data_IF_852485412541
#
_entry.id   IF_852485412541
#
_cell.length_a   1.000
_cell.length_b   1.000
_cell.length_c   1.000
_cell.angle_alpha   90.00
_cell.angle_beta   90.00
_cell.angle_gamma   90.00
#
_symmetry.space_group_name_H-M   'P 1'
#
loop_
_entity.id
_entity.type
_entity.pdbx_description
1 polymer ?
#
# COMPACT_ATOMS: atom_id res chain seq x y z
N UNK A 1 7.67 15.65 -2.78
CA UNK A 1 6.13 15.57 -2.47
C UNK A 1 6.12 13.68 -3.77
N UNK A 2 7.06 13.50 -4.11
CA UNK A 2 7.55 11.63 -4.71
C UNK A 2 6.89 10.53 -3.11
N UNK A 3 7.43 11.24 -2.19
CA UNK A 3 6.71 10.02 -1.13
C UNK A 3 5.84 9.88 -1.07
N UNK A 4 4.76 10.82 -1.45
CA UNK A 4 3.12 10.41 -0.85
C UNK A 4 2.63 10.29 -2.47
N UNK A 5 3.20 9.89 -3.72
CA UNK A 5 2.76 10.24 -4.30
C UNK A 5 1.65 8.92 -4.87
N UNK A 6 2.37 7.84 -4.13
CA UNK A 6 1.28 6.74 -3.74
C UNK A 6 -0.37 6.33 -3.41
N UNK A 7 0.03 7.29 -2.21
CA UNK A 7 -0.61 7.06 -0.92
C UNK A 7 -2.10 8.42 -1.36
N UNK A 8 -1.46 10.00 -1.56
CA UNK A 8 -2.22 10.83 -2.50
C UNK A 8 -2.82 10.12 -3.57
N UNK A 9 -2.27 9.84 -4.65
CA UNK A 9 -2.46 9.53 -6.29
C UNK A 9 -2.66 10.72 -7.25
N UNK A 10 -3.58 10.34 -8.29
CA UNK A 10 -3.96 11.43 -8.64
C UNK A 10 -5.44 11.58 -9.60
N UNK A 11 -6.24 12.43 -10.13
CA UNK A 11 -6.89 12.45 -10.82
C UNK A 11 -7.08 12.44 -12.27
N UNK A 12 -5.47 13.10 -12.78
CA UNK A 12 -5.63 13.07 -14.19
C UNK A 12 -6.08 11.49 -14.91
N UNK A 13 -6.17 11.57 -16.60
CA UNK A 13 -6.16 10.36 -17.24
C UNK A 13 -6.67 9.05 -16.36
N UNK A 14 -7.08 8.90 -15.36
CA UNK A 14 -7.83 8.38 -13.89
C UNK A 14 -7.68 8.64 -13.13
N UNK A 15 -7.64 7.70 -12.16
CA UNK A 15 -7.48 8.10 -10.62
C UNK A 15 -7.41 7.08 -9.88
N UNK A 16 -6.15 6.87 -8.51
CA UNK A 16 -5.28 6.64 -7.70
C UNK A 16 -5.69 6.99 -6.58
N UNK A 17 -5.05 6.07 -5.60
CA UNK A 17 -4.53 6.90 -4.38
C UNK A 17 -6.07 7.18 -3.42
N UNK A 18 -5.71 8.04 -1.89
CA UNK A 18 -6.92 8.81 -1.60
C UNK A 18 -7.51 9.35 -2.54
N UNK A 19 -7.36 9.95 -3.43
CA UNK A 19 -8.05 10.72 -4.67
C UNK A 19 -8.78 9.98 -5.14
N UNK A 20 -8.49 9.02 -5.66
CA UNK A 20 -9.74 8.05 -5.95
C UNK A 20 -10.80 7.30 -4.88
N UNK A 21 -10.23 6.99 -4.43
CA UNK A 21 -10.85 6.20 -2.92
C UNK A 21 -11.83 7.31 -2.42
N UNK A 22 -11.60 8.17 -2.05
CA UNK A 22 -12.45 9.33 -1.43
C UNK A 22 -12.89 10.64 -2.17
N UNK A 23 -12.69 10.35 -3.94
CA UNK A 23 -13.40 11.34 -4.75
C UNK A 23 -14.07 12.22 -4.38
N UNK A 24 -15.68 11.13 -4.20
CA UNK A 24 -16.86 11.80 -3.99
C UNK A 24 -16.75 13.06 -2.69
N UNK A 25 -15.80 12.86 -1.76
CA UNK A 25 -15.69 13.40 -0.39
C UNK A 25 -15.19 14.71 -0.77
N UNK A 26 -13.83 14.45 -1.46
CA UNK A 26 -13.32 15.40 -1.60
C UNK A 26 -13.63 16.58 -2.34
N UNK A 27 -15.16 16.25 -3.32
CA UNK A 27 -15.36 17.07 -4.13
C UNK A 27 -17.03 17.28 -3.85
N UNK A 28 -17.45 17.01 -2.71
CA UNK A 28 -19.00 17.53 -2.02
C UNK A 28 -18.41 18.22 -0.99
N UNK A 29 -18.95 19.69 -1.81
CA UNK A 29 -19.14 20.77 -0.87
C UNK A 29 -20.37 20.64 -0.25
N UNK A 30 -20.53 20.81 1.18
CA UNK A 30 -21.78 20.68 2.54
C UNK A 30 -22.60 20.31 1.89
N UNK A 31 -23.69 19.94 1.83
CA UNK A 31 -25.50 19.56 1.38
C UNK A 31 -26.00 20.82 1.53
N UNK A 32 -25.74 21.99 1.90
CA UNK A 32 -26.36 22.74 2.24
C UNK A 32 -26.45 23.66 0.86
N UNK A 33 -27.70 23.64 0.19
CA UNK A 33 -28.03 23.69 -1.21
C UNK A 33 -28.11 25.95 -1.27
N UNK A 34 -28.50 25.98 0.47
CA UNK A 34 -28.56 27.48 0.76
C UNK A 34 -26.72 28.29 0.63
N UNK A 35 -25.83 27.41 0.83
CA UNK A 35 -24.26 28.02 1.08
C UNK A 35 -24.22 27.74 -0.14
N UNK A 36 -24.47 26.74 -1.08
CA UNK A 36 -23.71 26.81 -2.61
C UNK A 36 -24.07 27.98 -3.57
N UNK A 37 -25.49 28.35 -3.10
CA UNK A 37 -25.93 29.59 -3.74
C UNK A 37 -25.06 30.52 -2.91
N UNK A 38 -24.98 31.02 -1.71
CA UNK A 38 -24.49 32.07 -1.22
C UNK A 38 -22.99 32.29 -1.70
N UNK A 39 -21.83 30.99 -1.81
CA UNK A 39 -20.87 30.76 -2.36
C UNK A 39 -20.92 31.72 -4.13
N UNK A 40 -21.99 30.95 -5.03
CA UNK A 40 -22.06 31.46 -6.27
C UNK A 40 -22.49 33.41 -6.20
N UNK A 41 -23.18 33.92 -5.22
CA UNK A 41 -23.06 35.09 -4.99
C UNK A 41 -22.17 36.26 -4.44
N UNK A 42 -21.61 35.44 -3.35
CA UNK A 42 -20.13 36.01 -3.05
C UNK A 42 -18.99 36.06 -3.90
N UNK A 43 -19.11 35.11 -4.48
CA UNK A 43 -17.87 34.94 -5.59
C UNK A 43 -16.44 33.93 -4.63
N UNK A 44 -17.05 33.74 -3.63
CA UNK A 44 -15.79 32.47 -3.01
C UNK A 44 -15.96 31.40 -3.54
N UNK A 45 -14.59 30.93 -3.65
CA UNK A 45 -14.44 29.23 -4.11
C UNK A 45 -15.08 28.09 -3.73
N UNK A 46 -15.00 27.46 -4.39
CA UNK A 46 -15.60 26.26 -3.66
C UNK A 46 -15.04 25.20 -3.15
N UNK A 47 -14.59 24.99 -1.48
CA UNK A 47 -13.69 24.21 -1.40
C UNK A 47 -14.31 23.01 -1.15
N UNK A 48 -13.60 21.77 -1.05
CA UNK A 48 -14.12 20.41 -0.94
C UNK A 48 -13.46 20.06 0.34
N UNK A 49 -14.42 18.49 0.82
CA UNK A 49 -13.71 18.67 2.15
C UNK A 49 -12.35 18.25 2.23
N UNK A 50 -11.58 18.39 3.65
CA UNK A 50 -10.84 17.67 3.88
C UNK A 50 -10.36 16.09 4.50
N UNK A 51 -9.51 15.31 3.73
CA UNK A 51 -9.41 14.08 4.39
C UNK A 51 -7.93 13.89 5.05
N UNK A 52 -8.13 13.39 6.82
CA UNK A 52 -7.12 13.71 7.27
C UNK A 52 -6.45 11.87 7.50
N UNK A 53 -5.36 11.66 7.00
CA UNK A 53 -4.55 10.35 6.73
C UNK A 53 -4.01 10.12 8.34
N UNK A 54 -3.66 9.16 8.65
CA UNK A 54 -2.88 8.25 9.60
C UNK A 54 -1.22 8.44 9.36
N UNK A 55 -0.88 9.06 8.43
CA UNK A 55 0.31 8.91 7.50
C UNK A 55 1.34 10.07 8.83
N UNK A 56 2.39 9.36 9.37
CA UNK A 56 2.81 10.01 10.15
C UNK A 56 4.51 10.40 9.22
N UNK A 57 4.18 11.66 8.68
CA UNK A 57 5.26 12.81 8.24
C UNK A 57 6.70 12.28 8.10
N UNK A 58 7.39 12.34 9.35
CA UNK A 58 9.06 11.38 9.65
C UNK A 58 8.84 10.36 9.38
N UNK A 59 7.92 9.32 9.74
CA UNK A 59 8.36 7.81 9.26
C UNK A 59 7.66 7.30 7.77
N UNK A 60 7.36 8.47 6.90
CA UNK A 60 7.24 7.92 5.98
C UNK A 60 8.17 8.60 5.02
N UNK A 61 8.95 9.69 5.71
CA UNK A 61 10.34 10.29 4.90
C UNK A 61 11.92 9.01 5.42
N UNK A 62 11.79 8.43 6.43
CA UNK A 62 12.32 7.56 6.81
C UNK A 62 12.29 6.63 6.16
N UNK A 63 10.99 6.15 5.69
CA UNK A 63 10.92 4.98 5.32
C UNK A 63 11.57 5.05 3.85
N UNK A 64 10.99 6.21 2.80
CA UNK A 64 11.32 6.78 1.86
C UNK A 64 12.47 6.45 1.55
N UNK A 65 13.82 6.79 2.22
CA UNK A 65 15.25 6.97 2.82
C UNK A 65 15.75 5.61 2.38
N UNK A 66 15.29 5.06 3.44
CA UNK A 66 15.85 3.76 3.80
C UNK A 66 15.17 2.47 2.56
N UNK A 67 14.05 2.95 2.11
CA UNK A 67 13.89 2.01 0.78
C UNK A 67 15.09 2.37 -0.68
N UNK A 68 14.99 3.82 -0.81
CA UNK A 68 16.46 4.26 -1.80
C UNK A 68 15.49 4.41 -3.14
N UNK A 69 16.02 3.68 -3.65
CA UNK A 69 15.97 3.60 -5.52
C UNK A 69 15.91 1.53 -5.44
N UNK A 70 15.37 1.16 -4.66
CA UNK A 70 15.29 -0.19 -4.35
C UNK A 70 13.68 -0.29 -5.03
N UNK A 71 13.27 -1.07 -6.26
CA UNK A 71 11.74 -1.63 -6.26
C UNK A 71 11.18 -2.30 -5.42
N UNK A 72 10.18 -1.63 -4.61
CA UNK A 72 9.41 -2.21 -3.32
C UNK A 72 8.70 -1.72 -3.04
N UNK A 73 8.50 -1.85 -1.83
CA UNK A 73 7.69 -1.24 -0.73
C UNK A 73 7.85 -1.29 0.90
N UNK A 74 7.83 0.01 1.65
CA UNK A 74 7.29 -0.24 2.80
C UNK A 74 6.20 0.36 3.56
N UNK A 75 5.43 -0.50 4.06
CA UNK A 75 4.17 -0.53 5.55
C UNK A 75 4.80 -0.51 6.68
N UNK A 76 3.93 0.60 7.11
CA UNK A 76 4.31 0.69 9.09
C UNK A 76 2.90 0.85 9.07
N UNK A 77 2.42 -0.04 9.54
CA UNK A 77 1.51 -0.06 10.55
C UNK A 77 1.82 -0.42 12.31
N UNK A 78 0.64 0.28 13.18
CA UNK A 78 0.55 0.52 14.61
C UNK A 78 -0.25 -0.94 14.82
N UNK A 79 0.34 -1.79 15.06
CA UNK A 79 -0.33 -3.27 15.66
C UNK A 79 -2.05 -2.95 16.23
N UNK A 80 -1.76 -2.30 17.46
CA UNK A 80 -3.23 -2.06 18.51
C UNK A 80 -4.34 -1.29 17.63
N UNK A 81 -3.88 -0.37 16.71
CA UNK A 81 -5.23 0.67 15.99
C UNK A 81 -5.13 -0.23 14.42
N UNK A 82 -4.50 -0.42 14.18
CA UNK A 82 -4.07 -0.72 12.74
C UNK A 82 -4.37 0.53 11.80
N UNK A 83 -3.70 1.46 12.43
CA UNK A 83 -3.09 2.82 11.51
C UNK A 83 -1.85 2.54 10.99
N UNK A 84 -2.07 3.10 9.45
CA UNK A 84 -1.10 2.95 8.39
C UNK A 84 -0.65 4.06 8.94
N UNK A 85 0.91 3.98 9.19
CA UNK A 85 1.74 4.95 9.92
C UNK A 85 2.79 5.36 8.53
N UNK A 86 3.04 4.97 8.18
CA UNK A 86 3.64 4.82 6.61
C UNK A 86 3.71 4.08 5.35
N UNK A 87 3.33 4.23 4.51
CA UNK A 87 3.14 3.49 3.65
C UNK A 87 4.05 4.48 2.14
N UNK A 88 5.29 3.65 1.40
CA UNK A 88 6.02 3.86 0.59
C UNK A 88 6.19 2.93 -0.74
N UNK A 89 6.02 3.53 -1.94
CA UNK A 89 6.56 2.43 -3.01
C UNK A 89 7.29 2.92 -4.11
N UNK A 90 8.23 2.58 -4.49
CA UNK A 90 9.28 2.67 -5.53
C UNK A 90 9.43 1.54 -6.47
N UNK A 91 9.59 2.16 -8.04
CA UNK A 91 9.93 3.25 -8.41
C UNK A 91 8.58 4.58 -8.16
N UNK A 92 8.65 5.75 -7.82
CA UNK A 92 7.20 6.60 -7.45
C UNK A 92 7.27 7.89 -9.05
N UNK A 93 6.73 8.80 -8.57
CA UNK A 93 6.20 9.69 -9.79
C UNK A 93 6.40 11.01 -9.31
N UNK A 94 5.41 12.21 -9.81
CA UNK A 94 5.54 13.69 -9.44
C UNK A 94 3.88 13.32 -9.68
N UNK A 95 3.08 13.68 -8.73
CA UNK A 95 1.37 13.53 -8.85
C UNK A 95 0.77 14.94 -9.42
N UNK A 96 1.78 16.29 -9.59
CA UNK A 96 1.96 17.37 -10.45
C UNK A 96 2.27 17.26 -11.61
N UNK A 97 3.41 16.37 -11.98
CA UNK A 97 3.12 16.52 -13.29
C UNK A 97 3.18 15.42 -14.00
N UNK A 98 2.01 14.24 -12.98
CA UNK A 98 1.63 12.87 -13.97
C UNK A 98 0.61 13.28 -15.18
N UNK A 99 -0.10 14.43 -15.53
CA UNK A 99 -0.82 14.99 -16.94
C UNK A 99 0.13 14.85 -17.83
N UNK A 100 1.19 15.64 -17.33
CA UNK A 100 2.36 15.96 -18.53
C UNK A 100 3.07 14.93 -19.17
N UNK A 101 3.12 13.94 -18.19
CA UNK A 101 4.12 12.87 -18.23
C UNK A 101 3.51 11.59 -18.28
N UNK A 102 2.38 11.56 -18.42
CA UNK A 102 1.01 10.25 -18.83
C UNK A 102 1.52 9.46 -19.39
N UNK A 103 2.14 9.69 -21.04
CA UNK A 103 2.16 8.40 -21.69
C UNK A 103 3.87 7.84 -21.11
N UNK A 104 4.84 8.46 -20.71
CA UNK A 104 6.02 7.96 -20.49
C UNK A 104 5.88 6.91 -19.20
N UNK A 105 5.24 7.37 -17.90
CA UNK A 105 5.02 6.91 -16.74
C UNK A 105 4.20 5.61 -17.44
N UNK A 106 3.30 6.15 -17.89
CA UNK A 106 1.95 4.42 -18.26
C UNK A 106 2.73 3.59 -19.40
N UNK A 107 3.47 3.68 -20.16
CA UNK A 107 4.77 2.65 -20.84
C UNK A 107 5.73 2.12 -20.51
N UNK A 108 6.16 2.75 -19.10
CA UNK A 108 7.29 2.15 -18.20
C UNK A 108 6.80 0.84 -17.96
N UNK A 109 6.94 -0.42 -18.48
CA UNK A 109 6.05 -1.69 -17.99
C UNK A 109 7.45 -1.68 -16.89
N UNK A 110 8.59 -1.88 -17.38
CA UNK A 110 9.35 -2.27 -16.76
C UNK A 110 9.86 -1.46 -15.82
N UNK A 111 9.56 -0.45 -15.02
CA UNK A 111 9.78 0.30 -13.73
C UNK A 111 8.21 0.26 -13.12
N UNK A 112 6.94 0.40 -13.89
CA UNK A 112 6.01 0.78 -13.41
C UNK A 112 6.01 1.91 -12.76
N UNK A 113 6.27 2.48 -12.66
CA UNK A 113 6.06 3.90 -11.27
C UNK A 113 4.56 3.95 -10.80
N UNK A 114 3.67 4.00 -11.93
CA UNK A 114 2.38 4.38 -11.24
C UNK A 114 1.51 3.06 -10.72
N UNK A 115 2.45 1.77 -10.07
CA UNK A 115 2.29 1.24 -9.78
C UNK A 115 2.28 0.95 -7.89
N UNK A 116 1.20 1.08 -7.10
CA UNK A 116 1.72 1.19 -5.58
C UNK A 116 1.72 -0.49 -5.40
N UNK A 117 2.92 -0.95 -4.95
CA UNK A 117 3.56 -1.94 -5.05
C UNK A 117 3.06 -2.28 -3.51
N UNK A 118 3.04 -1.92 -2.64
CA UNK A 118 2.46 -2.04 -1.13
C UNK A 118 0.85 -2.21 -1.14
N UNK A 119 0.11 -1.91 -2.31
CA UNK A 119 -1.33 -2.10 -2.11
C UNK A 119 -1.80 -3.11 -3.53
N UNK A 120 -1.17 -3.40 -4.30
CA UNK A 120 -1.49 -3.81 -5.74
C UNK A 120 -0.31 -4.59 -6.25
N UNK A 121 0.90 -4.65 -5.74
CA UNK A 121 2.09 -5.65 -6.10
C UNK A 121 1.80 -7.01 -5.46
N UNK A 122 1.70 -7.86 -6.09
CA UNK A 122 1.89 -9.32 -6.47
C UNK A 122 3.29 -10.12 -6.01
N UNK A 123 3.67 -10.41 -4.81
CA UNK A 123 4.35 -11.26 -4.54
C UNK A 123 4.88 -12.69 -4.49
N UNK A 124 5.95 -13.50 -4.49
CA UNK A 124 5.62 -14.92 -3.50
C UNK A 124 5.69 -13.95 -2.57
N UNK A 125 5.26 -15.00 -1.50
CA UNK A 125 5.44 -14.97 0.08
C UNK A 125 6.26 -15.49 0.53
N UNK A 126 6.73 -16.51 -0.19
CA UNK A 126 8.29 -17.57 0.33
C UNK A 126 8.22 -17.67 1.99
N UNK A 127 9.11 -17.60 2.82
CA UNK A 127 9.42 -17.58 3.96
C UNK A 127 8.10 -16.94 4.91
N UNK A 128 7.46 -15.85 4.67
CA UNK A 128 6.94 -14.82 5.47
C UNK A 128 5.16 -15.60 5.59
N UNK A 129 4.79 -16.94 4.69
CA UNK A 129 3.94 -18.14 4.59
C UNK A 129 4.13 -18.64 6.16
N UNK A 130 5.03 -19.10 6.48
CA UNK A 130 5.23 -19.35 7.49
C UNK A 130 4.40 -19.02 8.53
N UNK A 131 4.15 -18.04 8.62
CA UNK A 131 3.24 -16.89 10.01
C UNK A 131 2.09 -17.86 9.95
N UNK A 132 1.29 -17.38 8.40
CA UNK A 132 -0.10 -18.29 8.24
C UNK A 132 0.09 -19.67 8.77
N UNK A 133 1.27 -20.58 8.31
CA UNK A 133 1.00 -22.03 8.67
C UNK A 133 1.16 -22.21 10.07
N UNK A 134 1.54 -21.39 11.04
CA UNK A 134 1.91 -21.71 12.43
C UNK A 134 0.52 -21.37 12.73
N UNK A 135 -0.35 -20.09 12.53
CA UNK A 135 -1.56 -19.81 13.03
C UNK A 135 -2.60 -20.62 12.67
N UNK A 136 -2.36 -21.35 11.77
CA UNK A 136 -3.99 -22.39 11.51
C UNK A 136 -3.22 -23.35 11.90
N UNK A 137 -1.93 -23.95 12.13
CA UNK A 137 -1.46 -24.83 13.47
C UNK A 137 -2.19 -25.19 14.58
N UNK A 138 -1.87 -23.83 15.19
CA UNK A 138 -3.01 -23.29 16.80
C UNK A 138 -4.23 -23.29 16.34
N UNK A 139 -5.20 -23.41 15.38
CA UNK A 139 -6.02 -23.36 15.75
C UNK A 139 -6.90 -24.68 15.25
N UNK A 140 -5.87 -25.26 14.19
CA UNK A 140 -6.69 -26.73 14.09
C UNK A 140 -6.44 -27.42 14.91
N UNK A 141 -4.90 -27.74 15.62
CA UNK A 141 -4.52 -28.80 16.75
C UNK A 141 -4.42 -28.42 18.27
N UNK A 142 -5.31 -29.05 19.11
CA UNK A 142 -5.13 -28.34 20.32
C UNK A 142 -3.70 -29.04 21.33
N UNK A 143 -3.41 -29.72 20.37
CA UNK A 143 -2.01 -30.51 20.67
C UNK A 143 -0.77 -30.05 20.32
N UNK A 144 -1.12 -29.05 19.49
CA UNK A 144 0.21 -27.96 18.97
C UNK A 144 1.65 -27.99 20.20
N UNK A 145 1.27 -28.32 21.13
CA UNK A 145 2.80 -28.10 22.37
C UNK A 145 3.50 -30.02 22.20
N UNK A 146 2.58 -30.83 21.44
CA UNK A 146 3.27 -32.00 21.52
C UNK A 146 4.14 -32.13 20.39
N UNK A 147 4.12 -31.46 19.62
CA UNK A 147 4.13 -31.58 18.10
C UNK A 147 5.78 -31.65 17.75
N UNK A 148 6.22 -32.89 17.93
CA UNK A 148 7.85 -32.89 17.37
C UNK A 148 7.76 -33.50 15.76
N UNK A 149 8.82 -32.88 15.07
CA UNK A 149 9.13 -33.16 13.99
C UNK A 149 11.07 -33.19 13.98
N UNK A 150 11.53 -34.35 13.59
CA UNK A 150 12.69 -34.30 13.78
C UNK A 150 13.35 -34.21 12.25
N UNK A 151 13.96 -32.82 11.64
CA UNK A 151 14.00 -32.88 10.28
C UNK A 151 15.28 -33.26 9.72
N UNK A 152 15.32 -34.27 8.55
CA UNK A 152 16.28 -34.98 8.14
C UNK A 152 16.37 -34.19 6.43
N UNK A 153 16.85 -32.95 6.41
CA UNK A 153 17.21 -32.12 5.53
C UNK A 153 15.68 -32.02 4.18
N UNK A 154 15.25 -33.06 3.94
CA UNK A 154 13.46 -33.10 2.65
C UNK A 154 12.57 -33.33 3.71
N UNK A 155 11.70 -32.82 3.08
CA UNK A 155 10.08 -33.89 3.43
C UNK A 155 9.47 -34.33 2.23
N UNK A 156 9.00 -35.42 1.99
CA UNK A 156 8.40 -36.11 0.71
C UNK A 156 6.18 -35.25 0.97
N UNK A 157 6.07 -34.62 -0.13
CA UNK A 157 4.50 -34.45 0.06
C UNK A 157 3.69 -34.42 -1.55
N UNK A 158 2.87 -35.60 -1.16
CA UNK A 158 2.51 -36.01 -2.45
C UNK A 158 3.65 -36.21 -3.36
N UNK A 159 3.77 -35.73 -4.69
CA UNK A 159 4.68 -36.19 -5.58
C UNK A 159 5.68 -35.03 -5.48
N UNK A 160 5.44 -33.76 -4.55
CA UNK A 160 6.45 -33.15 -4.40
C UNK A 160 7.66 -33.50 -3.49
N UNK A 161 9.00 -32.74 -3.72
CA UNK A 161 10.12 -33.07 -1.94
C UNK A 161 10.36 -31.67 -1.60
N UNK A 162 10.34 -31.06 -0.98
CA UNK A 162 10.61 -30.12 -0.05
C UNK A 162 11.72 -30.10 1.39
N UNK A 163 12.86 -29.28 0.28
CA UNK A 163 13.89 -29.40 0.59
C UNK A 163 14.17 -28.12 1.56
N UNK A 164 15.03 -28.29 2.87
CA UNK A 164 15.02 -27.76 4.18
C UNK A 164 16.26 -26.33 3.09
N UNK A 165 15.94 -25.29 3.90
CA UNK A 165 17.25 -24.36 3.81
C UNK A 165 18.79 -24.82 3.81
N UNK A 166 19.04 -25.04 2.70
CA UNK A 166 20.94 -25.28 3.11
C UNK A 166 21.07 -26.70 3.59
N UNK A 167 20.17 -27.66 3.19
CA UNK A 167 20.10 -28.86 3.19
C UNK A 167 20.64 -29.14 4.80
N UNK A 168 20.10 -28.85 5.91
CA UNK A 168 20.55 -28.73 7.33
C UNK A 168 19.07 -29.26 7.56
#
# INVERSE_FOLDING_TARGET
TGNYAHVVGYTVKGKAGIESKYNFRLQTVSNELLQRIGHVFLGKEIQGNNVVLTIDDRLQQVAAEALGHEKGSIVAIEPSTGKILAMVSYPTFDSNTVSENWAELNSDDENSPLLNRATQGLYPPGSTFKIITAASALEVSQKYMDFNFKCTGDAKFGDSILHCYDGK
#
